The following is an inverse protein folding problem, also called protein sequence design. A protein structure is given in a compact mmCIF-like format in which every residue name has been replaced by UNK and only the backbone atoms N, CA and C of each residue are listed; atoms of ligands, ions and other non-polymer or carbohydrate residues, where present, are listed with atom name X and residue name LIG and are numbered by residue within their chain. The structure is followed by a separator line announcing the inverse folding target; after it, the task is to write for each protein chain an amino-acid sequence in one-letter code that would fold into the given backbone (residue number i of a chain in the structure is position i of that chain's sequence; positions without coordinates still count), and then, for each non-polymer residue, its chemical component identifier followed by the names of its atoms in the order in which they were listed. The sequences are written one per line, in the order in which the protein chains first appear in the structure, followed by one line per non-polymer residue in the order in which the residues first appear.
data_IF_612540744942
#
_entry.id   IF_612540744942
#
_cell.length_a   1.000
_cell.length_b   1.000
_cell.length_c   1.000
_cell.angle_alpha   90.00
_cell.angle_beta   90.00
_cell.angle_gamma   90.00
#
_symmetry.space_group_name_H-M   'P 1'
#
loop_
_entity.id
_entity.type
_entity.pdbx_description
1 polymer ?
#
# COMPACT_ATOMS: atom_id res chain seq x y z
N UNK A 1 -50.61 13.74 -43.19
CA UNK A 1 -50.49 12.75 -42.72
C UNK A 1 -49.07 12.28 -42.94
N UNK A 2 -48.41 13.31 -41.87
CA UNK A 2 -47.64 13.81 -40.69
C UNK A 2 -47.42 12.34 -39.57
N UNK A 3 -46.23 12.47 -40.26
CA UNK A 3 -44.98 12.07 -38.43
C UNK A 3 -45.87 10.80 -37.67
N UNK A 4 -45.22 9.51 -37.61
CA UNK A 4 -43.93 9.51 -37.07
C UNK A 4 -43.75 7.91 -36.97
N UNK A 5 -42.40 7.86 -37.00
CA UNK A 5 -41.58 6.45 -36.30
C UNK A 5 -42.09 6.33 -35.21
N UNK A 6 -42.73 5.39 -34.91
CA UNK A 6 -43.25 4.72 -33.48
C UNK A 6 -41.71 4.31 -33.02
N UNK A 7 -41.33 4.56 -32.00
CA UNK A 7 -41.11 4.07 -30.86
C UNK A 7 -39.30 3.79 -31.12
N UNK A 8 -38.49 4.08 -30.51
CA UNK A 8 -37.91 5.19 -29.68
C UNK A 8 -38.20 4.60 -28.30
N UNK A 9 -36.94 4.17 -26.92
CA UNK A 9 -37.09 4.21 -26.16
C UNK A 9 -37.32 2.73 -25.51
N UNK A 10 -36.30 1.86 -25.81
CA UNK A 10 -36.16 1.04 -24.36
C UNK A 10 -34.32 0.46 -24.40
N UNK A 11 -33.66 1.55 -25.43
CA UNK A 11 -32.34 1.30 -24.85
C UNK A 11 -31.38 2.59 -24.94
N UNK A 12 -31.67 3.15 -23.60
CA UNK A 12 -31.51 4.42 -23.17
C UNK A 12 -31.95 3.75 -21.79
N UNK A 13 -30.38 3.68 -20.58
CA UNK A 13 -29.24 3.71 -20.30
C UNK A 13 -28.95 2.54 -19.35
N UNK A 14 -27.28 1.74 -19.28
CA UNK A 14 -26.70 1.48 -18.64
C UNK A 14 -26.16 2.83 -18.30
N UNK A 15 -26.86 3.67 -17.48
CA UNK A 15 -25.72 4.78 -16.91
C UNK A 15 -24.50 3.63 -16.16
N UNK A 16 -23.60 4.61 -16.71
CA UNK A 16 -22.31 4.11 -15.73
C UNK A 16 -22.63 5.12 -14.78
N UNK A 17 -22.68 4.69 -13.37
CA UNK A 17 -22.64 5.15 -12.34
C UNK A 17 -21.22 5.73 -12.27
N UNK A 18 -20.72 7.12 -12.12
CA UNK A 18 -19.16 7.36 -12.07
C UNK A 18 -19.05 7.85 -11.07
N UNK A 19 -19.59 6.89 -9.94
CA UNK A 19 -19.42 6.87 -8.69
C UNK A 19 -18.31 5.81 -7.76
N UNK A 20 -18.02 4.66 -8.34
CA UNK A 20 -17.14 3.99 -8.22
C UNK A 20 -15.73 4.55 -8.54
N UNK A 21 -15.40 5.06 -9.18
CA UNK A 21 -13.84 5.87 -9.59
C UNK A 21 -13.17 6.22 -8.03
N UNK A 22 -14.25 7.14 -7.14
CA UNK A 22 -13.98 7.64 -6.19
C UNK A 22 -13.31 6.98 -5.58
N UNK A 23 -14.39 6.19 -4.98
CA UNK A 23 -13.97 5.02 -3.76
C UNK A 23 -12.89 4.04 -3.88
N UNK A 24 -12.61 3.39 -5.12
CA UNK A 24 -11.55 2.64 -5.58
C UNK A 24 -9.97 3.39 -5.03
N UNK A 25 -10.32 4.75 -5.71
CA UNK A 25 -8.89 5.34 -5.22
C UNK A 25 -8.50 5.91 -3.40
N UNK A 26 -9.83 5.85 -2.92
CA UNK A 26 -9.92 6.59 -1.84
C UNK A 26 -9.46 5.27 -0.39
N UNK A 27 -9.68 4.34 -1.09
CA UNK A 27 -9.23 2.56 -0.46
C UNK A 27 -8.15 2.40 -0.69
N UNK A 28 -7.76 2.73 -1.88
CA UNK A 28 -6.61 2.17 -1.96
C UNK A 28 -5.10 3.25 -1.17
N UNK A 29 -5.94 4.49 -1.46
CA UNK A 29 -4.37 5.27 -0.14
C UNK A 29 -4.69 4.81 1.13
N UNK A 30 -6.08 4.40 1.41
CA UNK A 30 -6.04 3.92 2.93
C UNK A 30 -5.00 2.57 3.25
N UNK A 31 -4.87 1.67 2.50
CA UNK A 31 -4.03 0.19 2.21
C UNK A 31 -2.63 1.15 2.13
N UNK A 32 -2.55 2.01 1.44
CA UNK A 32 -0.84 2.45 1.29
C UNK A 32 -0.24 3.09 2.50
N UNK A 33 -1.39 4.10 3.20
CA UNK A 33 -0.97 4.48 4.40
C UNK A 33 -0.60 3.75 5.63
N UNK A 34 -1.88 2.40 5.82
CA UNK A 34 -1.57 1.24 6.43
C UNK A 34 -0.37 0.84 6.07
N UNK A 35 -0.21 0.11 5.29
CA UNK A 35 1.27 -0.69 4.60
C UNK A 35 2.56 0.39 5.29
N UNK A 36 2.42 1.87 5.12
CA UNK A 36 3.24 2.41 5.37
C UNK A 36 3.90 2.53 7.08
N UNK A 37 2.75 2.90 7.59
CA UNK A 37 2.37 2.21 9.40
C UNK A 37 2.85 1.23 9.63
N UNK A 38 2.92 0.68 8.53
CA UNK A 38 3.27 -1.36 9.59
C UNK A 38 4.75 -1.60 9.02
N UNK A 39 4.64 -1.47 7.77
CA UNK A 39 6.06 -1.42 6.73
C UNK A 39 7.14 -0.87 7.36
N UNK A 40 7.19 0.32 7.57
CA UNK A 40 8.12 1.56 8.36
C UNK A 40 8.83 0.89 9.41
N UNK A 41 8.05 0.89 11.18
CA UNK A 41 8.28 -0.16 11.69
C UNK A 41 8.71 -1.13 11.51
N UNK A 42 8.22 -2.17 10.73
CA UNK A 42 8.58 -3.54 10.84
C UNK A 42 10.20 -3.40 9.94
N UNK A 43 10.22 -2.50 8.61
CA UNK A 43 11.57 -2.31 8.39
C UNK A 43 12.71 -1.38 9.36
N UNK A 44 12.52 -0.47 10.63
CA UNK A 44 13.25 -0.25 11.52
C UNK A 44 13.35 -1.09 12.76
N UNK A 45 12.42 -2.50 12.79
CA UNK A 45 13.30 -3.35 13.52
C UNK A 45 14.28 -4.23 12.60
N UNK A 46 13.92 -4.90 11.50
CA UNK A 46 14.66 -5.39 10.82
C UNK A 46 16.14 -4.93 10.58
N UNK A 47 16.13 -3.43 10.24
CA UNK A 47 17.45 -2.89 10.12
C UNK A 47 18.15 -2.89 11.47
N UNK A 48 17.59 -2.61 12.21
CA UNK A 48 18.43 -2.15 13.89
C UNK A 48 18.61 -3.40 14.03
N UNK A 49 17.52 -4.43 14.31
CA UNK A 49 18.09 -5.78 14.27
C UNK A 49 19.50 -6.69 13.99
N UNK A 50 19.02 -6.74 12.64
CA UNK A 50 19.61 -6.65 11.70
C UNK A 50 21.45 -6.66 11.97
N UNK A 51 21.43 -4.90 11.89
CA UNK A 51 22.69 -4.53 12.09
C UNK A 51 23.28 -4.77 13.73
N UNK A 52 22.31 -4.60 14.56
CA UNK A 52 23.17 -5.36 15.97
C UNK A 52 23.32 -6.77 16.14
N UNK A 53 22.59 -7.48 15.46
CA UNK A 53 23.07 -8.62 15.30
C UNK A 53 24.10 -8.99 14.38
N UNK A 54 24.87 -7.89 13.21
CA UNK A 54 25.69 -8.23 12.34
C UNK A 54 26.73 -7.86 13.13
N UNK A 55 26.87 -6.51 13.80
CA UNK A 55 27.43 -6.55 14.89
C UNK A 55 28.06 -7.19 16.27
N UNK A 56 27.02 -7.62 16.59
CA UNK A 56 27.67 -8.72 17.65
C UNK A 56 27.76 -9.86 16.83
N UNK A 57 27.88 -10.63 16.09
CA UNK A 57 28.50 -11.72 14.86
C UNK A 57 29.77 -11.53 14.57
N UNK A 58 30.06 -10.44 14.13
CA UNK A 58 31.20 -10.20 13.65
C UNK A 58 32.19 -9.77 15.02
N UNK A 59 31.22 -9.32 15.93
CA UNK A 59 32.53 -9.52 17.45
C UNK A 59 32.58 -10.89 17.99
N UNK A 60 31.69 -11.76 17.82
CA UNK A 60 31.79 -13.33 17.59
C UNK A 60 33.15 -13.75 16.70
N UNK A 61 33.36 -13.37 15.93
CA UNK A 61 34.43 -13.63 14.72
C UNK A 61 35.57 -13.11 14.57
N UNK A 62 35.63 -11.49 15.33
CA UNK A 62 36.73 -10.70 15.37
C UNK A 62 37.29 -10.74 16.24
N UNK A 63 36.68 -11.34 17.87
CA UNK A 63 36.70 -11.37 19.06
C UNK A 63 36.24 -10.16 19.69
N UNK A 64 36.10 -9.93 21.28
CA UNK A 64 35.55 -9.56 21.96
C UNK A 64 35.98 -7.83 22.04
N UNK A 65 35.23 -6.55 21.52
CA UNK A 65 35.54 -5.63 21.81
C UNK A 65 35.67 -5.24 23.20
N UNK A 66 36.28 -5.38 24.50
CA UNK A 66 36.20 -5.36 25.39
C UNK A 66 36.94 -3.54 25.98
N UNK A 67 36.27 -2.41 26.49
CA UNK A 67 37.50 -1.64 26.53
C UNK A 67 38.27 -1.46 27.93
N UNK A 68 39.33 -0.80 27.28
CA UNK A 68 41.33 -1.23 27.91
C UNK A 68 40.73 -0.34 29.12
N UNK A 69 40.60 -0.46 30.09
CA UNK A 69 40.67 0.13 31.49
C UNK A 69 41.95 -0.52 32.52
#
# INVERSE_FOLDING_TARGET
MTACPISLTDEELPMPSPSEDTEGKRRERRLFVFLVIFLFPLLSVALVGAYGFAVWFLQMLFGPPGPLN
#
